data_IF_712484354691
#
_entry.id   IF_712484354691
#
_cell.length_a   1.000
_cell.length_b   1.000
_cell.length_c   1.000
_cell.angle_alpha   90.00
_cell.angle_beta   90.00
_cell.angle_gamma   90.00
#
_symmetry.space_group_name_H-M   'P 1'
#
loop_
_entity.id
_entity.type
_entity.pdbx_description
1 polymer ?
#
# COMPACT_ATOMS: atom_id res chain seq x y z
N UNK A 1 8.26 19.19 -11.17
CA UNK A 1 6.46 19.07 -10.77
C UNK A 1 6.48 18.05 -9.70
N UNK A 2 5.66 18.88 -9.04
CA UNK A 2 5.07 18.05 -7.77
C UNK A 2 4.15 17.02 -7.87
N UNK A 3 4.58 16.08 -7.78
CA UNK A 3 4.06 14.37 -7.73
C UNK A 3 3.49 14.13 -6.66
N UNK A 4 2.04 14.19 -6.36
CA UNK A 4 1.46 13.94 -5.06
C UNK A 4 1.39 12.29 -5.17
N UNK A 5 0.75 11.20 -4.07
CA UNK A 5 0.48 9.97 -3.63
C UNK A 5 -0.51 9.78 -4.50
N UNK A 6 -1.02 10.79 -4.16
CA UNK A 6 -2.58 10.62 -4.60
C UNK A 6 -2.92 10.65 -6.41
N UNK A 7 -1.77 11.63 -6.79
CA UNK A 7 -1.81 11.52 -8.12
C UNK A 7 -1.50 10.30 -8.73
N UNK A 8 -0.60 9.70 -8.42
CA UNK A 8 -0.09 8.16 -8.41
C UNK A 8 -1.46 7.15 -8.29
N UNK A 9 -1.80 7.14 -7.35
CA UNK A 9 -2.84 6.01 -6.89
C UNK A 9 -4.17 6.37 -6.82
N UNK A 10 -4.88 6.82 -8.22
CA UNK A 10 -5.75 7.42 -8.91
C UNK A 10 -6.62 6.07 -8.58
N UNK A 11 -8.33 6.30 -8.50
CA UNK A 11 -8.92 4.69 -9.24
C UNK A 11 -8.74 4.52 -10.33
N UNK A 12 -8.60 5.29 -11.25
CA UNK A 12 -8.52 4.95 -12.48
C UNK A 12 -6.97 4.10 -12.99
N UNK A 13 -6.01 4.66 -12.11
CA UNK A 13 -4.95 3.48 -12.56
C UNK A 13 -4.65 2.32 -11.20
N UNK A 14 -5.62 2.33 -10.23
CA UNK A 14 -5.46 1.28 -9.15
C UNK A 14 -6.69 -0.04 -9.82
N UNK A 15 -7.25 0.61 -9.78
CA UNK A 15 -8.76 -0.82 -10.33
C UNK A 15 -8.38 -1.12 -11.44
N UNK A 16 -7.96 -1.01 -13.07
CA UNK A 16 -7.33 -2.15 -13.34
C UNK A 16 -6.72 -2.94 -13.12
N UNK A 17 -5.96 -2.50 -12.10
CA UNK A 17 -4.31 -3.41 -11.61
C UNK A 17 -5.24 -4.67 -10.54
N UNK A 18 -6.06 -3.95 -9.44
CA UNK A 18 -6.59 -4.99 -8.60
C UNK A 18 -8.03 -5.95 -9.88
N UNK A 19 -8.40 -5.48 -10.33
CA UNK A 19 -8.93 -6.71 -11.51
C UNK A 19 -8.41 -7.81 -12.36
N UNK A 20 -6.98 -7.41 -12.23
CA UNK A 20 -6.07 -8.46 -12.93
C UNK A 20 -5.18 -9.45 -11.48
N UNK A 21 -5.75 -8.67 -10.42
CA UNK A 21 -4.75 -9.36 -9.26
C UNK A 21 -5.43 -11.00 -8.95
N UNK A 22 -4.34 -11.99 -8.83
CA UNK A 22 -4.83 -12.74 -8.06
C UNK A 22 -5.60 -13.25 -6.84
N UNK A 23 -6.17 -14.12 -6.45
CA UNK A 23 -6.52 -14.33 -5.10
C UNK A 23 -5.46 -14.23 -4.18
N UNK A 24 -4.30 -14.35 -4.11
CA UNK A 24 -3.30 -14.45 -3.21
C UNK A 24 -2.75 -13.31 -2.66
N UNK A 25 -2.98 -12.00 -4.09
CA UNK A 25 -2.37 -10.82 -3.97
C UNK A 25 -3.76 -9.94 -3.17
N UNK A 26 -5.04 -10.56 -3.89
CA UNK A 26 -6.35 -9.83 -3.08
C UNK A 26 -5.99 -10.31 -1.72
N UNK A 27 -6.05 -11.47 -0.84
CA UNK A 27 -5.73 -11.34 0.28
C UNK A 27 -4.77 -10.70 0.94
N UNK A 28 -3.71 -10.50 0.16
CA UNK A 28 -2.38 -9.81 1.13
C UNK A 28 -2.76 -8.48 1.15
N UNK A 29 -3.56 -7.84 0.25
CA UNK A 29 -3.94 -6.31 0.70
C UNK A 29 -5.04 -6.17 1.48
N UNK A 30 -5.95 -7.00 1.46
CA UNK A 30 -7.19 -7.15 2.92
C UNK A 30 -6.48 -7.21 4.18
N UNK A 31 -5.35 -8.03 4.76
CA UNK A 31 -4.59 -7.76 5.69
C UNK A 31 -3.91 -6.42 6.54
N UNK A 32 -4.21 -5.40 5.04
CA UNK A 32 -3.59 -4.14 5.38
C UNK A 32 -4.95 -3.06 5.70
N UNK A 33 -6.08 -3.65 5.43
CA UNK A 33 -7.12 -2.78 6.02
C UNK A 33 -7.82 -2.75 7.50
N UNK A 34 -8.48 -1.87 8.03
CA UNK A 34 -9.20 -2.04 8.92
C UNK A 34 -9.74 -3.13 9.19
N UNK A 35 -10.06 -4.22 10.07
CA UNK A 35 -10.31 -5.65 10.02
C UNK A 35 -11.89 -5.04 10.01
N UNK A 36 -12.68 -4.19 10.18
CA UNK A 36 -14.35 -3.65 10.42
C UNK A 36 -14.65 -3.25 8.81
N UNK A 37 -14.30 -3.51 8.17
CA UNK A 37 -14.45 -3.52 6.55
C UNK A 37 -14.50 -4.64 6.29
N UNK A 38 -13.85 -5.47 6.33
CA UNK A 38 -14.39 -6.95 6.19
C UNK A 38 -15.34 -7.95 6.73
N UNK A 39 -15.50 -7.58 7.80
CA UNK A 39 -16.55 -7.61 8.82
C UNK A 39 -17.90 -7.27 8.09
N UNK A 40 -18.21 -5.96 7.99
CA UNK A 40 -19.10 -4.99 7.46
C UNK A 40 -19.86 -5.87 5.92
N UNK A 41 -18.58 -6.05 5.39
CA UNK A 41 -19.01 -6.55 4.24
C UNK A 41 -19.57 -7.66 3.99
N UNK A 42 -19.26 -8.68 4.80
CA UNK A 42 -20.12 -10.11 4.91
C UNK A 42 -21.43 -9.95 5.46
N UNK A 43 -21.25 -8.64 6.96
CA UNK A 43 -22.35 -8.99 7.90
C UNK A 43 -23.60 -8.14 6.74
N UNK A 44 -23.40 -7.30 5.83
CA UNK A 44 -24.03 -6.18 5.48
C UNK A 44 -24.29 -4.71 6.29
N UNK A 45 -24.97 -3.90 6.64
CA UNK A 45 -25.01 -2.38 7.00
C UNK A 45 -24.89 -2.61 8.50
N UNK A 46 -25.41 -3.93 8.97
CA UNK A 46 -25.32 -3.46 10.48
C UNK A 46 -24.15 -3.17 10.96
N UNK A 47 -24.02 -2.45 11.66
CA UNK A 47 -22.72 -2.04 12.16
C UNK A 47 -22.96 -2.62 14.11
N UNK A 48 -24.27 -2.84 14.27
CA UNK A 48 -24.37 -3.19 15.85
C UNK A 48 -24.18 -4.10 16.38
N UNK A 49 -23.35 -5.72 15.50
CA UNK A 49 -22.37 -6.53 16.03
C UNK A 49 -21.22 -6.77 15.29
N UNK A 50 -20.42 -6.03 14.98
CA UNK A 50 -19.18 -6.28 14.26
C UNK A 50 -18.47 -6.69 15.41
N UNK A 51 -18.18 -7.69 15.38
CA UNK A 51 -17.24 -8.55 16.29
C UNK A 51 -16.03 -8.54 15.92
N UNK A 52 -14.72 -7.97 16.35
CA UNK A 52 -13.61 -7.70 15.81
C UNK A 52 -12.33 -8.45 15.65
N UNK A 53 -12.86 -9.63 16.84
CA UNK A 53 -11.81 -10.57 16.97
C UNK A 53 -11.33 -11.25 16.04
N UNK A 54 -10.26 -11.72 16.13
CA UNK A 54 -8.94 -12.42 14.63
C UNK A 54 -10.04 -13.69 14.28
N UNK A 55 -10.61 -14.18 15.19
CA UNK A 55 -11.11 -15.22 14.35
C UNK A 55 -12.52 -15.26 13.86
N UNK A 56 -13.49 -14.07 13.70
CA UNK A 56 -14.61 -13.77 13.23
C UNK A 56 -13.60 -12.78 11.61
N UNK A 57 -12.39 -12.58 12.59
CA UNK A 57 -12.58 -11.84 10.52
C UNK A 57 -11.64 -12.81 9.87
N UNK A 58 -10.68 -13.48 10.14
CA UNK A 58 -10.75 -14.82 9.27
C UNK A 58 -11.76 -15.42 8.87
N UNK A 59 -12.73 -16.18 9.45
CA UNK A 59 -13.91 -16.51 9.19
C UNK A 59 -14.46 -15.45 8.16
N UNK A 60 -14.83 -14.73 8.61
CA UNK A 60 -15.53 -13.28 7.30
C UNK A 60 -14.46 -13.11 6.27
N UNK A 61 -13.19 -13.09 5.77
CA UNK A 61 -12.28 -13.58 5.22
C UNK A 61 -12.60 -14.66 3.92
N UNK A 62 -12.57 -15.74 4.47
CA UNK A 62 -12.79 -16.85 4.02
C UNK A 62 -14.21 -16.77 3.62
N UNK A 63 -15.33 -16.29 4.09
CA UNK A 63 -16.23 -16.54 3.46
C UNK A 63 -16.74 -15.41 1.92
N UNK A 64 -15.53 -15.14 2.24
CA UNK A 64 -16.01 -13.69 0.98
C UNK A 64 -15.16 -14.71 -0.50
N UNK A 65 -16.21 -14.69 -1.58
CA UNK A 65 -15.39 -14.69 -2.48
C UNK A 65 -14.05 -13.62 -2.86
N UNK A 66 -14.16 -14.02 -4.46
CA UNK A 66 -12.77 -13.19 -4.83
C UNK A 66 -13.42 -12.16 -5.45
N UNK A 67 -14.33 -12.00 -5.97
CA UNK A 67 -15.39 -10.84 -6.42
C UNK A 67 -15.38 -9.93 -5.33
N UNK A 68 -16.08 -10.30 -4.22
CA UNK A 68 -16.27 -9.96 -2.92
C UNK A 68 -15.19 -8.88 -2.29
N UNK A 69 -13.80 -9.87 -2.34
CA UNK A 69 -12.84 -9.25 -1.90
C UNK A 69 -12.55 -8.03 -2.78
N UNK A 70 -12.34 -8.27 -3.51
CA UNK A 70 -12.08 -7.30 -5.14
C UNK A 70 -12.99 -5.93 -4.86
N UNK A 71 -14.30 -5.93 -4.57
CA UNK A 71 -15.06 -4.83 -4.22
C UNK A 71 -14.91 -4.14 -3.24
N UNK A 72 -14.31 -4.87 -2.17
CA UNK A 72 -13.76 -4.10 -0.86
C UNK A 72 -12.73 -2.62 -1.46
N UNK A 73 -11.56 -3.93 -1.85
CA UNK A 73 -10.51 -2.67 -2.24
C UNK A 73 -10.64 -2.01 -3.58
N UNK A 74 -11.52 -2.09 -4.13
CA UNK A 74 -12.24 -1.08 -5.01
C UNK A 74 -13.42 -0.11 -4.55
N UNK A 75 -14.00 -0.28 -3.40
CA UNK A 75 -14.57 0.84 -2.64
C UNK A 75 -13.43 1.59 -1.38
N UNK A 76 -12.57 1.08 -1.26
CA UNK A 76 -11.53 1.57 -0.32
C UNK A 76 -10.44 2.44 -1.15
N UNK A 77 -10.29 2.31 -2.23
CA UNK A 77 -9.75 2.90 -3.47
C UNK A 77 -10.21 4.19 -3.87
N UNK A 78 -11.65 4.40 -4.00
CA UNK A 78 -12.45 5.28 -4.09
C UNK A 78 -12.87 6.37 -3.23
N UNK A 79 -12.65 5.89 -1.46
CA UNK A 79 -12.99 5.76 -0.56
C UNK A 79 -12.30 7.80 -0.44
N UNK A 80 -13.33 8.88 0.13
CA UNK A 80 -12.15 10.18 0.93
C UNK A 80 -10.97 9.68 1.85
N UNK A 81 -11.52 9.02 2.50
CA UNK A 81 -10.28 8.48 3.74
C UNK A 81 -9.02 7.88 3.13
N UNK A 82 -9.04 6.95 2.37
CA UNK A 82 -7.66 6.63 1.44
C UNK A 82 -7.18 7.37 0.49
N UNK A 83 -7.79 8.96 0.06
CA UNK A 83 -7.52 10.13 -0.70
C UNK A 83 -6.65 11.13 0.53
N UNK A 84 -7.43 10.85 1.68
CA UNK A 84 -6.87 11.95 2.74
C UNK A 84 -5.64 11.43 3.40
N UNK A 85 -5.74 9.84 3.73
CA UNK A 85 -4.48 9.19 3.97
C UNK A 85 -3.07 9.38 2.93
N UNK A 86 -3.45 9.06 1.82
CA UNK A 86 -2.48 9.60 0.69
C UNK A 86 -1.30 11.26 1.08
N UNK A 87 -2.30 12.15 1.01
CA UNK A 87 -2.49 13.06 0.95
C UNK A 87 -1.86 13.63 2.56
N UNK A 88 -1.95 13.10 3.74
CA UNK A 88 -1.50 13.27 4.82
C UNK A 88 0.14 12.75 4.55
N UNK A 89 0.19 11.42 3.75
CA UNK A 89 1.43 10.89 3.90
C UNK A 89 2.52 11.51 3.23
N UNK A 90 1.86 12.03 1.63
CA UNK A 90 2.84 13.30 0.90
C UNK A 90 3.33 14.20 1.98
N UNK A 91 2.23 14.74 2.51
CA UNK A 91 2.76 16.08 3.35
C UNK A 91 3.87 16.10 4.02
N UNK A 92 4.01 14.65 4.79
CA UNK A 92 4.41 14.13 5.98
C UNK A 92 6.15 13.74 5.38
N UNK A 93 6.22 13.38 4.14
CA UNK A 93 7.36 13.26 3.54
C UNK A 93 7.94 14.24 3.08
N UNK A 94 6.86 15.53 2.69
CA UNK A 94 7.49 16.84 2.43
C UNK A 94 8.22 17.70 3.16
N UNK A 95 7.76 17.18 4.78
CA UNK A 95 7.74 18.35 5.93
C UNK A 95 9.13 17.76 6.50
N UNK A 96 9.90 16.52 5.97
CA UNK A 96 11.08 16.06 6.71
C UNK A 96 10.51 14.96 7.21
N UNK A 97 9.78 14.03 7.18
CA UNK A 97 9.02 12.65 7.75
C UNK A 97 9.92 11.47 6.73
N UNK A 98 10.63 11.62 5.47
CA UNK A 98 11.07 10.50 5.24
C UNK A 98 11.98 9.69 5.67
N UNK A 99 12.94 9.84 6.79
CA UNK A 99 13.93 9.37 7.08
C UNK A 99 12.98 8.25 8.50
N UNK A 100 11.76 8.78 9.04
CA UNK A 100 11.29 8.18 9.83
C UNK A 100 10.19 6.89 9.09
N UNK A 101 9.57 7.48 8.04
CA UNK A 101 8.51 6.63 6.96
C UNK A 101 9.34 5.69 6.80
N UNK A 102 10.31 6.07 5.68
CA UNK A 102 11.53 4.93 5.10
C UNK A 102 11.99 3.78 6.05
N UNK A 103 11.89 4.09 7.27
CA UNK A 103 12.65 3.41 8.35
C UNK A 103 11.26 2.17 9.10
N UNK A 104 10.09 2.98 9.44
CA UNK A 104 9.11 2.23 10.10
C UNK A 104 8.46 1.21 8.66
N UNK A 105 8.75 1.49 7.16
CA UNK A 105 7.77 0.93 6.25
C UNK A 105 8.96 -0.71 5.46
N UNK A 106 10.57 0.30 6.33
CA UNK A 106 11.70 -0.66 6.03
C UNK A 106 11.93 -0.66 4.16
N UNK A 107 11.60 0.46 3.75
CA UNK A 107 11.97 1.18 2.47
C UNK A 107 13.11 1.76 2.40
N UNK A 108 14.30 0.92 1.65
CA UNK A 108 15.49 1.73 1.15
C UNK A 108 15.49 2.58 0.37
N UNK A 109 16.13 4.09 1.35
CA UNK A 109 16.14 5.30 0.89
C UNK A 109 17.45 5.64 0.37
N UNK A 110 17.99 6.85 -0.52
CA UNK A 110 19.14 7.31 -0.62
C UNK A 110 19.47 8.50 0.50
N UNK A 111 20.57 8.09 0.96
CA UNK A 111 21.34 8.47 2.54
C UNK A 111 20.14 8.43 3.99
N UNK A 112 19.77 7.32 3.35
CA UNK A 112 18.70 7.47 4.70
C UNK A 112 17.48 8.39 4.44
N UNK A 113 17.53 9.16 4.35
CA UNK A 113 15.97 10.31 3.56
C UNK A 113 17.01 11.37 4.43
N UNK A 114 18.10 11.67 4.38
CA UNK A 114 18.94 12.83 5.13
C UNK A 114 19.72 13.66 3.48
N UNK A 115 19.98 14.60 3.66
CA UNK A 115 20.58 15.52 2.19
C UNK A 115 22.00 15.25 3.00
N UNK A 116 23.50 14.76 1.88
CA UNK A 116 24.36 14.34 1.86
C UNK A 116 25.33 14.99 3.03
N UNK A 117 24.96 16.35 3.14
CA UNK A 117 25.42 17.22 4.44
C UNK A 117 24.68 17.80 5.10
N UNK A 118 25.12 18.04 6.33
CA UNK A 118 24.10 18.35 7.62
C UNK A 118 22.99 17.15 8.01
N UNK A 119 23.31 16.27 7.90
CA UNK A 119 21.99 15.39 8.96
C UNK A 119 20.67 16.05 8.30
N UNK A 120 20.23 17.20 7.33
CA UNK A 120 18.87 17.46 7.53
C UNK A 120 18.33 16.29 6.71
N UNK A 121 17.02 16.02 6.87
CA UNK A 121 16.10 15.17 6.29
C UNK A 121 16.20 16.17 5.40
N UNK A 122 16.03 15.34 3.97
CA UNK A 122 14.85 15.67 2.64
C UNK A 122 13.69 15.99 3.02
N UNK A 123 13.39 17.15 2.00
CA UNK A 123 12.24 17.77 1.89
C UNK A 123 11.64 17.92 0.51
N UNK A 124 10.33 18.46 0.90
CA UNK A 124 9.69 18.91 -0.61
C UNK A 124 9.28 17.87 -1.51
N UNK A 125 9.51 18.43 -2.92
CA UNK A 125 9.10 17.33 -4.03
C UNK A 125 10.29 16.21 -4.08
N UNK A 126 11.56 16.15 -3.67
CA UNK A 126 12.56 15.35 -4.07
C UNK A 126 12.64 14.50 -2.52
N UNK A 127 12.10 14.49 -1.40
CA UNK A 127 11.59 13.60 -0.23
C UNK A 127 10.65 12.41 -1.15
N UNK A 128 9.50 12.86 -2.21
CA UNK A 128 8.16 12.18 -2.54
C UNK A 128 9.10 11.52 -3.59
N UNK A 129 9.90 11.97 -4.26
CA UNK A 129 10.75 11.11 -5.40
C UNK A 129 11.45 10.17 -4.82
N UNK A 130 12.39 10.60 -4.16
CA UNK A 130 13.52 9.42 -3.36
C UNK A 130 12.53 8.31 -2.40
N UNK A 131 11.48 8.75 -1.56
CA UNK A 131 10.80 7.69 -1.60
C UNK A 131 10.02 6.80 -2.54
N UNK A 132 9.75 7.39 -3.61
CA UNK A 132 8.56 6.79 -4.80
C UNK A 132 10.03 5.42 -5.20
N UNK A 133 11.49 6.27 -5.11
CA UNK A 133 12.51 5.13 -5.69
C UNK A 133 13.17 3.67 -5.00
N UNK A 134 12.87 4.15 -3.99
CA UNK A 134 12.94 3.26 -2.53
C UNK A 134 11.87 1.88 -2.87
N UNK A 135 10.72 2.99 -2.36
CA UNK A 135 9.62 1.63 -3.15
C UNK A 135 9.79 0.40 -4.56
N UNK A 136 9.78 1.45 -5.31
CA UNK A 136 10.20 0.71 -6.76
C UNK A 136 11.64 -0.24 -6.47
N UNK A 137 12.73 0.13 -6.12
CA UNK A 137 13.50 -0.90 -5.53
C UNK A 137 13.24 -1.55 -4.66
N UNK A 138 12.67 -1.54 -3.70
CA UNK A 138 12.17 -2.59 -3.17
C UNK A 138 11.60 -3.47 -4.00
N UNK A 139 10.17 -3.22 -4.19
CA UNK A 139 9.34 -4.07 -5.39
C UNK A 139 10.48 -4.83 -6.28
N UNK A 140 11.41 -4.40 -6.98
CA UNK A 140 11.90 -4.81 -7.90
C UNK A 140 12.78 -6.05 -7.04
N UNK A 141 13.43 -5.99 -5.78
CA UNK A 141 13.96 -6.90 -5.56
C UNK A 141 12.93 -8.04 -5.09
N UNK A 142 12.32 -7.98 -4.29
CA UNK A 142 10.93 -9.08 -4.00
C UNK A 142 10.49 -9.80 -5.17
N UNK A 143 10.56 -8.98 -6.61
CA UNK A 143 10.73 -10.11 -7.57
C UNK A 143 11.38 -10.95 -7.56
N UNK A 144 10.90 -12.62 -7.90
CA UNK A 144 11.78 -13.75 -7.39
C UNK A 144 12.01 -13.44 -9.44
N UNK A 145 13.63 -13.39 -9.29
CA UNK A 145 14.30 -13.68 -10.84
C UNK A 145 14.07 -14.99 -11.39
N UNK A 146 12.75 -15.04 -12.31
CA UNK A 146 12.08 -16.21 -12.62
C UNK A 146 13.76 -16.07 -14.21
N UNK A 147 14.07 -15.44 -14.38
CA UNK A 147 15.23 -15.01 -15.79
C UNK A 147 16.56 -15.49 -15.55
N UNK A 148 17.13 -15.47 -14.55
CA UNK A 148 18.52 -15.49 -14.46
C UNK A 148 18.73 -16.80 -13.68
N UNK A 149 18.07 -17.37 -12.66
CA UNK A 149 18.89 -18.97 -12.81
C UNK A 149 18.64 -20.06 -13.55
N UNK A 150 18.25 -19.54 -14.89
CA UNK A 150 18.03 -20.83 -15.79
C UNK A 150 19.54 -20.60 -17.13
N UNK A 151 20.26 -19.11 -16.47
CA UNK A 151 21.45 -19.40 -17.23
C UNK A 151 22.60 -20.16 -16.92
N UNK A 152 22.24 -20.96 -16.06
CA UNK A 152 23.51 -21.47 -15.12
C UNK A 152 23.56 -22.89 -15.35
N UNK A 153 22.91 -23.45 -16.38
CA UNK A 153 22.03 -24.76 -16.36
C UNK A 153 23.48 -25.23 -17.70
N UNK A 154 23.91 -24.57 -18.42
CA UNK A 154 25.46 -24.90 -18.71
C UNK A 154 26.78 -25.07 -18.56
#
# INVERSE_FOLDING_TARGET
MFTTLAELLTPVSTIPWIESADGNLVDQLLQYLPPALVTLAQEGDDMSNLNTDHASIEAAEQALSLDQKKDILRRVMRSPQFSQSLASLTIALRDGGLPSISEALNIPVRNGGYMRRGGVPLGGGEAVEVFLQGVKDSVQKEKPQTGGDRMDTT
#
